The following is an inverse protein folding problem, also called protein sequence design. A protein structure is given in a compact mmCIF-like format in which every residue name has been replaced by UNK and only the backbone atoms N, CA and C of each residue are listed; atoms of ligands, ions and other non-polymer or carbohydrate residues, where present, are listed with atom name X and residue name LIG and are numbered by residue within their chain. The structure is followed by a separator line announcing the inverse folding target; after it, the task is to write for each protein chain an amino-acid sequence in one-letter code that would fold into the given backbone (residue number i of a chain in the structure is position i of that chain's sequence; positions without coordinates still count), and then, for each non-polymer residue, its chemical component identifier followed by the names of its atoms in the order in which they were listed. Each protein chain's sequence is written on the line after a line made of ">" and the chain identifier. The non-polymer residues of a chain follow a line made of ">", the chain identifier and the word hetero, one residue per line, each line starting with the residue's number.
data_IF_859785836565
#
_entry.id   IF_859785836565
#
_cell.length_a   1.000
_cell.length_b   1.000
_cell.length_c   1.000
_cell.angle_alpha   90.00
_cell.angle_beta   90.00
_cell.angle_gamma   90.00
#
_symmetry.space_group_name_H-M   'P 1'
#
loop_
_entity.id
_entity.type
_entity.pdbx_description
1 polymer ?
#
# COMPACT_ATOMS: atom_id res chain seq x y z
N UNK A 1 5.92 -52.69 -24.01
CA UNK A 1 5.71 -52.36 -22.28
C UNK A 1 6.34 -50.78 -21.98
N UNK A 2 4.88 -50.12 -22.22
CA UNK A 2 5.17 -48.71 -22.09
C UNK A 2 4.99 -48.38 -20.84
N UNK A 3 5.48 -48.04 -19.85
CA UNK A 3 5.12 -47.07 -18.63
C UNK A 3 4.72 -45.81 -18.58
N UNK A 4 3.23 -44.99 -18.75
CA UNK A 4 3.14 -43.92 -18.80
C UNK A 4 2.49 -43.80 -17.41
N UNK A 5 2.90 -42.57 -16.76
CA UNK A 5 3.11 -42.38 -15.37
C UNK A 5 1.46 -41.25 -15.22
N UNK A 6 1.47 -41.69 -13.51
CA UNK A 6 0.15 -41.02 -13.45
C UNK A 6 0.45 -39.38 -13.58
N UNK A 7 -1.12 -39.05 -14.46
CA UNK A 7 -0.89 -37.20 -13.59
C UNK A 7 -1.31 -36.77 -12.51
N UNK A 8 -0.50 -36.41 -11.67
CA UNK A 8 -0.66 -35.73 -10.09
C UNK A 8 -1.96 -34.32 -10.10
N UNK A 9 -2.38 -34.36 -9.20
CA UNK A 9 -3.54 -33.17 -8.93
C UNK A 9 -2.76 -31.97 -9.18
N UNK A 10 -3.19 -30.90 -10.11
CA UNK A 10 -2.57 -29.31 -10.42
C UNK A 10 -3.07 -28.73 -9.14
N UNK A 11 -1.83 -28.36 -8.36
CA UNK A 11 -2.55 -27.38 -7.16
C UNK A 11 -2.66 -25.71 -7.58
N UNK A 12 -3.60 -25.26 -7.91
CA UNK A 12 -4.55 -24.41 -8.03
C UNK A 12 -3.70 -23.42 -6.81
N UNK A 13 -2.67 -22.92 -7.21
CA UNK A 13 -2.07 -21.14 -6.12
C UNK A 13 -3.48 -20.40 -6.09
N UNK A 14 -4.21 -20.36 -5.31
CA UNK A 14 -4.97 -19.54 -4.82
C UNK A 14 -4.09 -18.10 -4.75
N UNK A 15 -4.66 -17.24 -5.65
CA UNK A 15 -4.28 -15.70 -6.04
C UNK A 15 -4.88 -15.12 -4.67
N UNK A 16 -4.38 -15.09 -3.45
CA UNK A 16 -5.33 -14.43 -2.77
C UNK A 16 -4.72 -12.66 -2.93
N UNK A 17 -5.49 -12.02 -3.54
CA UNK A 17 -5.36 -10.97 -4.15
C UNK A 17 -5.19 -10.16 -3.31
N UNK A 18 -4.34 -10.24 -2.81
CA UNK A 18 -3.64 -9.52 -1.04
C UNK A 18 -3.52 -7.72 -1.95
N UNK A 19 -4.35 -7.28 -1.49
CA UNK A 19 -3.38 -5.37 -1.85
C UNK A 19 -2.44 -5.74 -1.77
N UNK A 20 -1.17 -5.31 -2.59
CA UNK A 20 0.00 -5.03 -2.75
C UNK A 20 0.55 -4.19 -1.44
N UNK A 21 1.07 -4.58 -0.61
CA UNK A 21 1.37 -4.44 0.41
C UNK A 21 2.71 -5.07 1.28
N UNK A 22 3.42 -5.66 0.54
CA UNK A 22 4.42 -6.63 0.67
C UNK A 22 5.75 -6.39 -0.14
N UNK A 23 5.59 -5.20 -0.62
CA UNK A 23 6.70 -4.37 -1.51
C UNK A 23 7.26 -3.08 -0.85
N UNK A 24 7.03 -2.94 0.12
CA UNK A 24 7.52 -1.50 1.04
C UNK A 24 8.68 -1.75 0.81
N UNK A 25 9.42 -1.06 0.69
CA UNK A 25 11.22 -0.78 1.03
C UNK A 25 11.28 -0.66 2.43
N UNK A 26 10.41 -0.47 3.50
CA UNK A 26 10.41 -0.45 4.60
C UNK A 26 10.01 -1.63 5.45
N UNK A 27 9.99 -2.83 4.72
CA UNK A 27 9.37 -4.19 6.29
C UNK A 27 7.71 -3.72 5.75
N UNK A 28 7.73 -4.90 6.57
CA UNK A 28 6.42 -5.05 7.58
C UNK A 28 5.75 -3.91 8.19
N UNK A 29 5.00 -3.08 7.00
CA UNK A 29 4.52 -1.22 8.22
C UNK A 29 3.17 -1.40 8.28
N UNK A 30 2.32 -3.31 8.16
CA UNK A 30 0.82 -3.20 8.67
C UNK A 30 0.58 -2.23 10.08
N UNK A 31 1.96 -2.97 11.18
CA UNK A 31 0.94 -2.21 12.44
C UNK A 31 1.17 -0.27 12.69
N UNK A 32 1.55 -0.23 11.35
CA UNK A 32 2.98 1.46 11.56
C UNK A 32 2.74 2.10 10.67
N UNK A 33 1.59 2.18 9.38
CA UNK A 33 0.81 2.72 9.04
C UNK A 33 -0.02 3.15 9.49
N UNK A 34 -0.32 4.67 9.58
CA UNK A 34 -1.64 5.72 10.09
C UNK A 34 -2.68 5.52 8.80
N UNK A 35 -4.02 5.64 8.96
CA UNK A 35 -4.56 6.53 7.94
C UNK A 35 -4.97 7.85 8.39
N UNK A 36 -5.17 8.97 7.81
CA UNK A 36 -5.36 10.55 7.85
C UNK A 36 -6.07 10.78 6.70
N UNK A 37 -7.65 11.32 7.07
CA UNK A 37 -8.61 11.75 6.74
C UNK A 37 -8.93 13.30 6.79
N UNK A 38 -9.83 13.63 6.35
CA UNK A 38 -10.18 15.24 6.40
C UNK A 38 -9.40 16.16 6.31
N UNK A 39 -8.32 15.92 4.69
CA UNK A 39 -6.99 16.83 4.82
C UNK A 39 -7.69 17.57 3.61
N UNK A 40 -7.38 18.62 3.62
CA UNK A 40 -8.04 19.89 3.00
C UNK A 40 -7.76 19.54 1.21
N UNK A 41 -8.31 20.03 0.20
CA UNK A 41 -7.78 19.05 -1.10
C UNK A 41 -6.28 19.81 -1.42
N UNK A 42 -5.91 21.14 -0.98
CA UNK A 42 -4.65 21.68 -1.07
C UNK A 42 -3.84 20.82 -0.39
N UNK A 43 -3.89 20.05 0.87
CA UNK A 43 -2.71 19.39 1.87
C UNK A 43 -2.05 18.56 0.74
N UNK A 44 -0.88 18.47 0.53
CA UNK A 44 0.43 17.91 0.14
C UNK A 44 1.19 17.04 0.99
N UNK A 45 1.54 16.04 0.40
CA UNK A 45 2.27 15.09 1.21
C UNK A 45 3.14 15.69 2.04
N UNK A 46 4.03 16.73 1.72
CA UNK A 46 5.37 17.37 2.55
C UNK A 46 4.43 18.12 3.21
N UNK A 47 3.42 18.72 3.49
CA UNK A 47 3.08 19.65 4.56
C UNK A 47 2.36 18.53 5.89
N UNK A 48 1.83 17.09 5.34
CA UNK A 48 1.17 16.55 6.06
C UNK A 48 2.57 15.76 6.70
N UNK A 49 3.54 15.30 6.15
CA UNK A 49 4.61 14.95 6.77
C UNK A 49 5.56 15.54 7.56
N UNK A 50 5.45 16.81 7.49
CA UNK A 50 6.08 17.94 8.80
C UNK A 50 5.68 18.34 9.33
N UNK A 51 4.22 18.03 9.44
CA UNK A 51 2.96 18.31 10.53
C UNK A 51 3.40 16.71 11.32
N UNK A 52 3.61 15.88 10.60
CA UNK A 52 3.60 14.39 11.45
C UNK A 52 4.66 14.30 12.09
N UNK A 53 6.14 14.61 12.02
CA UNK A 53 7.47 14.51 11.91
C UNK A 53 7.52 14.93 13.28
N UNK A 54 6.49 16.23 14.18
CA UNK A 54 6.72 16.60 15.45
C UNK A 54 6.48 15.33 16.00
N UNK A 55 5.73 14.24 15.72
CA UNK A 55 5.13 13.11 17.04
C UNK A 55 6.10 12.54 16.99
N UNK A 56 6.80 11.94 15.88
CA UNK A 56 7.88 10.78 15.69
C UNK A 56 8.38 10.59 14.25
N UNK A 57 9.60 9.71 13.75
CA UNK A 57 10.32 9.85 12.78
C UNK A 57 9.22 9.30 11.80
N UNK A 58 9.52 9.61 10.71
CA UNK A 58 8.24 9.62 9.23
C UNK A 58 8.86 8.96 8.33
N UNK A 59 8.76 7.93 7.92
CA UNK A 59 9.26 6.90 7.04
C UNK A 59 8.69 7.36 5.69
N UNK A 60 7.49 7.11 5.42
CA UNK A 60 7.21 7.60 4.39
C UNK A 60 5.54 8.08 4.68
N UNK A 61 5.44 9.24 4.00
CA UNK A 61 3.53 10.25 3.81
C UNK A 61 3.31 10.37 2.34
N UNK A 62 2.19 10.02 2.29
CA UNK A 62 1.73 10.10 0.60
C UNK A 62 0.49 10.77 0.92
N UNK A 63 0.00 11.74 0.57
CA UNK A 63 -1.09 11.89 -0.23
C UNK A 63 -1.92 11.35 -0.78
N UNK A 64 -3.27 10.69 -1.38
CA UNK A 64 -3.84 10.10 -2.29
C UNK A 64 -4.79 11.20 -3.38
N UNK A 65 -3.81 11.47 -4.70
CA UNK A 65 -4.83 11.94 -5.39
C UNK A 65 -5.52 11.34 -6.37
N UNK A 66 -6.36 11.84 -7.10
CA UNK A 66 -6.85 11.37 -8.05
C UNK A 66 -6.27 10.88 -9.07
N UNK A 67 -6.55 10.21 -10.16
CA UNK A 67 -4.88 10.19 -11.21
C UNK A 67 -5.46 10.75 -12.66
N UNK A 68 -6.99 11.09 -12.83
CA UNK A 68 -7.38 11.63 -13.71
C UNK A 68 -7.63 13.52 -13.54
N UNK A 69 -7.46 14.21 -12.19
CA UNK A 69 -7.89 15.01 -11.99
C UNK A 69 -6.37 15.88 -11.49
N UNK A 70 -5.84 15.10 -10.73
CA UNK A 70 -4.70 15.03 -10.02
C UNK A 70 -4.70 16.17 -8.83
N UNK A 71 -6.22 15.84 -8.62
CA UNK A 71 -6.39 16.73 -7.53
C UNK A 71 -6.59 15.61 -6.01
N UNK A 72 -5.96 16.34 -4.95
CA UNK A 72 -6.24 15.31 -3.81
C UNK A 72 -7.61 14.83 -3.41
N UNK A 73 -7.42 13.70 -2.57
CA UNK A 73 -8.91 12.98 -2.32
C UNK A 73 -9.28 13.34 -0.79
N UNK A 74 -8.23 14.17 -0.38
CA UNK A 74 -8.81 14.41 1.19
C UNK A 74 -8.51 13.41 2.16
N UNK A 75 -7.28 12.65 1.65
CA UNK A 75 -6.84 11.35 2.75
C UNK A 75 -5.27 11.25 2.50
N UNK A 76 -4.88 10.55 3.25
CA UNK A 76 -3.48 10.17 3.06
C UNK A 76 -2.87 8.71 4.13
N UNK A 77 -2.09 8.53 4.21
CA UNK A 77 -1.14 7.58 4.64
C UNK A 77 0.22 8.34 4.79
#
# INVERSE_FOLDING_TARGET
>A
MAFQQILGPSSGSSSSSGFQYMNSPFGDTTYTKVFVGGLAWETQSETMRRYFEQFGEIVEAVVITDKNTGRSKGYGF
#
